data_IF_927261186393
#
_entry.id   IF_927261186393
#
_cell.length_a   1.000
_cell.length_b   1.000
_cell.length_c   1.000
_cell.angle_alpha   90.00
_cell.angle_beta   90.00
_cell.angle_gamma   90.00
#
_symmetry.space_group_name_H-M   'P 1'
#
loop_
_entity.id
_entity.type
_entity.pdbx_description
1 polymer ?
#
# COMPACT_ATOMS: atom_id res chain seq x y z
N UNK A 1 -37.55 14.73 1.39
CA UNK A 1 -36.82 13.77 1.28
C UNK A 1 -35.57 13.38 2.75
N UNK A 2 -35.42 11.96 2.42
CA UNK A 2 -34.82 10.96 4.33
C UNK A 2 -33.58 12.52 4.31
N UNK A 3 -32.59 12.65 3.67
CA UNK A 3 -31.67 13.61 3.79
C UNK A 3 -31.99 15.26 4.65
N UNK A 4 -33.11 15.56 4.05
CA UNK A 4 -33.62 16.65 4.62
C UNK A 4 -33.97 16.43 6.14
N UNK A 5 -34.62 15.48 6.55
CA UNK A 5 -35.13 14.66 7.86
C UNK A 5 -33.79 14.83 8.73
N UNK A 6 -32.82 14.08 8.42
CA UNK A 6 -31.25 14.19 9.19
C UNK A 6 -31.21 15.89 8.93
N UNK A 7 -31.17 16.39 8.19
CA UNK A 7 -30.76 17.91 8.57
C UNK A 7 -31.33 18.57 9.34
N UNK A 8 -32.88 18.58 9.57
CA UNK A 8 -34.10 19.17 10.51
C UNK A 8 -34.08 18.54 11.89
N UNK A 9 -33.00 16.99 11.89
CA UNK A 9 -33.05 16.33 13.54
C UNK A 9 -31.90 17.56 14.12
N UNK A 10 -33.01 17.15 15.46
CA UNK A 10 -32.65 18.41 16.55
C UNK A 10 -32.09 17.42 17.19
N UNK A 11 -32.23 16.29 17.68
CA UNK A 11 -32.10 15.51 18.71
C UNK A 11 -30.90 13.97 18.29
N UNK A 12 -30.16 13.58 18.47
CA UNK A 12 -29.21 12.24 18.33
C UNK A 12 -30.07 11.56 18.32
N UNK A 13 -31.16 10.86 19.35
CA UNK A 13 -31.84 10.01 18.78
C UNK A 13 -32.59 9.62 17.84
N UNK A 14 -33.02 10.46 17.16
CA UNK A 14 -33.51 11.14 16.11
C UNK A 14 -32.89 10.72 14.84
N UNK A 15 -31.87 11.14 14.89
CA UNK A 15 -30.96 10.53 13.71
C UNK A 15 -30.36 9.17 13.93
N UNK A 16 -30.44 8.69 14.78
CA UNK A 16 -29.92 7.12 15.20
C UNK A 16 -30.95 6.65 14.72
N UNK A 17 -32.11 6.69 14.94
CA UNK A 17 -33.41 6.41 13.97
C UNK A 17 -33.59 6.33 12.82
N UNK A 18 -32.98 7.44 11.73
CA UNK A 18 -32.75 7.79 10.72
C UNK A 18 -32.12 6.72 10.13
N UNK A 19 -31.16 6.53 10.43
CA UNK A 19 -30.02 5.62 10.32
C UNK A 19 -30.81 4.23 10.16
N UNK A 20 -30.71 3.79 11.28
CA UNK A 20 -31.79 2.36 11.25
C UNK A 20 -32.64 1.83 10.54
N UNK A 21 -33.68 3.32 10.51
CA UNK A 21 -34.86 2.80 9.06
C UNK A 21 -34.72 2.99 8.12
N UNK A 22 -33.88 3.78 7.48
CA UNK A 22 -33.26 4.07 5.86
C UNK A 22 -32.14 3.57 5.99
N UNK A 23 -30.92 2.86 6.43
CA UNK A 23 -30.06 2.45 5.86
C UNK A 23 -29.16 3.97 5.44
N UNK A 24 -28.83 4.62 6.37
CA UNK A 24 -28.04 5.89 6.29
C UNK A 24 -27.05 5.50 5.98
N UNK A 25 -26.10 5.97 4.83
CA UNK A 25 -24.15 6.04 5.21
C UNK A 25 -23.96 7.06 5.92
N UNK A 26 -23.03 7.36 5.92
CA UNK A 26 -22.20 8.34 6.95
C UNK A 26 -22.08 9.79 5.57
N UNK A 27 -22.28 9.62 4.40
CA UNK A 27 -21.55 10.64 3.45
C UNK A 27 -23.23 11.23 3.18
N UNK A 28 -24.19 10.64 4.22
CA UNK A 28 -26.12 11.21 4.00
C UNK A 28 -25.92 12.02 5.30
N UNK A 29 -25.07 11.84 6.21
CA UNK A 29 -25.44 12.82 7.11
C UNK A 29 -24.56 14.17 7.69
N UNK A 30 -24.82 15.16 8.28
CA UNK A 30 -24.18 16.31 8.57
C UNK A 30 -23.07 16.39 9.61
N UNK A 31 -22.22 16.95 9.29
CA UNK A 31 -20.56 16.83 9.59
C UNK A 31 -20.94 17.30 11.53
N UNK A 32 -21.77 17.91 12.41
CA UNK A 32 -22.46 17.97 13.54
C UNK A 32 -23.03 16.59 13.90
N UNK A 33 -23.72 15.48 13.41
CA UNK A 33 -23.42 14.42 13.72
C UNK A 33 -22.40 13.24 14.01
N UNK A 34 -21.56 13.67 12.78
CA UNK A 34 -20.26 12.75 13.28
C UNK A 34 -19.56 13.25 14.06
N UNK A 35 -19.56 13.59 14.94
CA UNK A 35 -18.93 14.08 15.92
C UNK A 35 -19.49 13.11 17.63
N UNK A 36 -20.50 12.55 17.37
CA UNK A 36 -20.87 11.58 18.21
C UNK A 36 -20.94 10.11 18.27
N UNK A 37 -20.32 9.88 19.36
CA UNK A 37 -19.70 8.16 19.48
C UNK A 37 -21.13 7.43 19.19
N UNK A 38 -22.46 7.59 19.33
CA UNK A 38 -23.86 6.55 19.59
C UNK A 38 -24.11 6.71 17.83
N UNK A 39 -23.37 8.01 17.06
CA UNK A 39 -23.91 7.97 15.43
C UNK A 39 -23.01 6.81 14.89
N UNK A 40 -21.91 6.83 15.25
CA UNK A 40 -20.68 5.99 14.63
C UNK A 40 -21.19 4.62 15.06
N UNK A 41 -21.53 4.01 16.16
CA UNK A 41 -22.08 3.17 17.03
C UNK A 41 -23.16 2.53 15.75
N UNK A 42 -23.87 2.88 15.53
CA UNK A 42 -24.82 2.67 14.82
C UNK A 42 -24.48 2.52 13.33
N UNK A 43 -23.51 3.60 12.88
CA UNK A 43 -23.12 3.45 11.25
C UNK A 43 -22.05 2.27 11.19
N UNK A 44 -21.51 1.81 12.48
CA UNK A 44 -20.44 0.58 12.01
C UNK A 44 -21.02 -0.80 11.83
N UNK A 45 -22.36 -0.87 12.52
CA UNK A 45 -23.04 -1.96 12.62
C UNK A 45 -23.60 -2.37 10.98
N UNK A 46 -24.06 -1.83 9.96
CA UNK A 46 -23.63 -2.06 8.29
C UNK A 46 -22.65 -1.61 7.90
N UNK A 47 -21.70 -0.94 7.65
CA UNK A 47 -20.47 -0.02 7.64
C UNK A 47 -19.55 -0.98 6.70
N UNK A 48 -19.22 -0.62 5.20
CA UNK A 48 -18.70 -1.64 4.63
C UNK A 48 -17.11 -1.67 4.71
N UNK A 49 -16.83 -2.47 4.44
CA UNK A 49 -15.25 -3.05 4.72
C UNK A 49 -14.41 -1.96 4.62
N UNK A 50 -14.45 -1.32 3.49
CA UNK A 50 -13.69 0.05 2.48
C UNK A 50 -14.03 1.15 3.23
N UNK A 51 -15.83 1.16 3.59
CA UNK A 51 -15.86 2.34 4.63
C UNK A 51 -15.39 2.60 5.97
N UNK A 52 -15.66 1.41 6.78
CA UNK A 52 -14.79 0.74 8.40
C UNK A 52 -13.58 1.13 8.03
N UNK A 53 -12.55 0.80 7.02
CA UNK A 53 -11.40 1.41 7.41
C UNK A 53 -10.47 2.76 6.94
N UNK A 54 -11.72 3.26 6.22
CA UNK A 54 -11.06 4.31 6.21
C UNK A 54 -11.42 5.49 7.19
N UNK A 55 -12.31 5.19 8.10
CA UNK A 55 -13.11 5.99 9.36
C UNK A 55 -12.22 5.50 10.57
N UNK A 56 -11.48 5.33 10.82
CA UNK A 56 -10.90 4.40 11.86
C UNK A 56 -10.29 5.16 12.38
N UNK A 57 -9.58 6.45 12.34
CA UNK A 57 -9.26 7.71 12.64
C UNK A 57 -10.34 8.32 13.43
N UNK A 58 -11.60 8.62 12.23
CA UNK A 58 -12.30 9.40 12.94
C UNK A 58 -13.14 8.69 14.04
N UNK A 59 -13.60 7.41 14.24
CA UNK A 59 -14.10 6.33 14.78
C UNK A 59 -13.38 6.20 16.62
N UNK A 60 -11.81 6.41 16.85
CA UNK A 60 -11.21 6.56 17.40
C UNK A 60 -11.04 7.90 18.04
N UNK A 61 -11.05 9.12 17.25
CA UNK A 61 -10.93 10.39 17.34
C UNK A 61 -12.36 10.98 18.38
N UNK A 62 -13.54 10.27 17.95
CA UNK A 62 -14.83 10.73 18.02
C UNK A 62 -14.83 9.60 19.28
N UNK A 63 -14.23 8.54 19.92
CA UNK A 63 -14.09 8.28 21.05
C UNK A 63 -14.91 6.90 21.07
N UNK A 64 -15.85 6.64 19.87
CA UNK A 64 -16.34 5.12 19.98
C UNK A 64 -15.21 3.80 19.74
N UNK A 65 -14.25 4.39 19.40
CA UNK A 65 -13.00 3.16 19.43
C UNK A 65 -11.74 3.32 20.67
N UNK A 66 -12.18 2.41 21.46
CA UNK A 66 -10.73 2.29 22.53
C UNK A 66 -10.15 1.03 22.81
N UNK A 67 -9.69 1.16 23.61
CA UNK A 67 -8.28 -0.41 23.77
C UNK A 67 -9.03 -0.91 24.06
N UNK A 68 -10.55 -1.22 24.95
CA UNK A 68 -10.95 -2.59 25.10
C UNK A 68 -12.07 -2.41 25.36
N UNK A 69 -13.08 -2.65 23.80
CA UNK A 69 -14.34 -2.12 24.04
C UNK A 69 -14.96 -3.07 22.94
N UNK A 70 -16.07 -3.54 23.05
CA UNK A 70 -16.92 -4.28 21.75
C UNK A 70 -16.99 -3.33 20.40
N UNK A 71 -16.83 -2.40 20.11
CA UNK A 71 -16.81 -1.54 19.00
C UNK A 71 -15.38 -1.78 18.07
N UNK A 72 -14.08 -2.08 19.52
CA UNK A 72 -12.57 -1.69 18.81
C UNK A 72 -12.61 -3.60 18.51
N UNK A 73 -13.22 -4.53 19.03
CA UNK A 73 -13.19 -6.23 19.03
C UNK A 73 -13.88 -6.36 18.11
N UNK A 74 -15.33 -5.64 17.63
CA UNK A 74 -16.02 -5.71 16.38
C UNK A 74 -14.94 -5.25 14.71
N UNK A 75 -14.34 -4.56 15.00
CA UNK A 75 -13.35 -4.01 14.07
C UNK A 75 -12.18 -4.84 13.25
N UNK A 76 -11.61 -5.09 14.52
CA UNK A 76 -10.60 -6.17 14.99
C UNK A 76 -10.87 -7.44 14.42
N UNK A 77 -11.80 -7.86 14.52
CA UNK A 77 -12.78 -9.37 14.01
C UNK A 77 -12.97 -8.96 12.53
N UNK A 78 -13.58 -7.88 12.29
CA UNK A 78 -13.69 -7.77 10.66
C UNK A 78 -12.61 -7.48 9.84
N UNK A 79 -11.76 -6.81 10.24
CA UNK A 79 -10.32 -6.99 9.70
C UNK A 79 -9.60 -8.03 9.50
N UNK A 80 -9.58 -9.55 10.33
CA UNK A 80 -8.98 -10.42 10.23
C UNK A 80 -10.10 -11.72 9.64
N UNK A 81 -11.43 -11.34 9.11
CA UNK A 81 -12.40 -12.37 8.77
C UNK A 81 -11.77 -11.80 7.06
N UNK A 82 -11.25 -13.42 6.83
CA UNK A 82 -10.62 -13.61 5.48
C UNK A 82 -11.87 -13.29 4.23
N UNK A 83 -12.95 -14.04 4.56
CA UNK A 83 -14.36 -13.73 3.55
C UNK A 83 -15.14 -12.56 3.12
N UNK A 84 -15.46 -12.03 4.62
CA UNK A 84 -15.26 -10.40 4.34
C UNK A 84 -14.30 -9.45 3.82
N UNK A 85 -12.81 -9.32 3.66
CA UNK A 85 -11.90 -8.98 3.02
C UNK A 85 -12.32 -9.39 1.27
N UNK A 86 -12.42 -10.86 1.08
CA UNK A 86 -12.63 -11.22 -0.19
C UNK A 86 -13.86 -10.84 -0.81
N UNK A 87 -14.74 -10.51 -0.20
CA UNK A 87 -16.25 -10.30 -0.43
C UNK A 87 -16.53 -8.73 -1.10
N UNK A 88 -15.51 -8.11 -0.08
CA UNK A 88 -15.23 -6.64 -0.05
C UNK A 88 -14.32 -5.87 -1.29
N UNK A 89 -13.32 -7.19 -1.80
CA UNK A 89 -12.12 -6.66 -2.68
C UNK A 89 -11.55 -5.26 -2.47
N UNK A 90 -11.17 -5.73 -1.43
CA UNK A 90 -10.32 -3.88 -0.86
C UNK A 90 -8.98 -4.03 -1.17
N UNK A 91 -8.32 -3.03 -1.92
CA UNK A 91 -7.22 -3.43 -2.00
C UNK A 91 -6.14 -3.34 -1.31
N UNK A 92 -5.13 -4.23 -1.67
CA UNK A 92 -4.07 -4.13 -0.67
C UNK A 92 -3.45 -2.82 -0.39
N UNK A 93 -3.44 -1.59 -1.29
CA UNK A 93 -2.64 -0.81 -1.11
C UNK A 93 -3.80 0.43 -0.06
N UNK A 94 -4.87 0.13 -0.30
CA UNK A 94 -5.99 1.07 0.64
C UNK A 94 -5.71 0.50 1.92
N UNK A 95 -5.34 -0.65 1.92
CA UNK A 95 -5.15 -1.55 3.62
C UNK A 95 -3.80 -0.70 3.85
N UNK A 96 -2.89 -1.06 3.25
CA UNK A 96 -1.44 -0.10 3.62
C UNK A 96 -1.85 1.27 3.90
N UNK A 97 -2.39 1.80 3.34
CA UNK A 97 -2.50 3.88 3.08
C UNK A 97 -3.20 3.72 4.26
N UNK A 98 -4.49 3.02 4.50
CA UNK A 98 -5.44 3.28 5.84
C UNK A 98 -4.71 2.62 7.24
N UNK A 99 -3.73 1.67 7.44
CA UNK A 99 -2.64 1.32 8.40
C UNK A 99 -1.34 2.15 8.50
N UNK A 100 -0.95 3.19 7.75
CA UNK A 100 -0.12 4.11 7.56
C UNK A 100 -0.63 5.44 8.49
N UNK A 101 -1.90 5.75 8.03
CA UNK A 101 -2.82 7.00 8.25
C UNK A 101 -3.21 6.68 9.60
N UNK A 102 -4.08 5.88 10.11
CA UNK A 102 -3.94 5.33 11.25
C UNK A 102 -3.10 5.52 12.48
N UNK A 103 -1.88 4.51 12.13
CA UNK A 103 -0.74 4.42 13.19
C UNK A 103 -0.08 5.86 13.45
N UNK A 104 0.05 6.85 12.09
CA UNK A 104 0.70 8.20 12.22
C UNK A 104 -0.48 8.96 13.06
N UNK A 105 -1.24 8.69 13.47
CA UNK A 105 -2.52 9.35 14.21
C UNK A 105 -3.46 10.77 13.74
N UNK A 106 -3.01 10.75 12.47
CA UNK A 106 -3.61 11.96 11.97
C UNK A 106 -4.21 11.69 10.44
N UNK A 107 -5.49 12.83 10.92
CA UNK A 107 -6.20 12.51 9.19
C UNK A 107 -5.26 13.47 8.18
N UNK A 108 -5.62 12.87 7.09
CA UNK A 108 -5.29 13.54 5.77
C UNK A 108 -5.83 14.83 5.54
N UNK A 109 -5.62 16.22 6.11
CA UNK A 109 -6.30 17.35 5.75
C UNK A 109 -5.15 18.08 4.49
N UNK A 110 -5.51 17.77 3.74
CA UNK A 110 -5.35 18.66 2.59
C UNK A 110 -3.58 19.74 2.76
N UNK A 111 -3.04 18.90 2.21
CA UNK A 111 -1.39 19.30 2.52
C UNK A 111 -0.84 19.26 1.39
N UNK A 112 -0.12 20.04 0.37
CA UNK A 112 0.82 20.34 -0.77
C UNK A 112 1.53 19.24 -0.89
N UNK A 113 1.60 18.42 -2.09
CA UNK A 113 2.38 17.12 -2.04
C UNK A 113 3.98 17.20 -1.60
N UNK A 114 4.64 18.12 -1.53
CA UNK A 114 5.89 18.79 -1.10
C UNK A 114 5.84 19.18 0.00
N UNK A 115 4.99 19.30 0.84
CA UNK A 115 4.86 19.67 2.60
C UNK A 115 6.00 18.70 3.49
N UNK A 116 7.11 18.51 3.53
CA UNK A 116 7.63 18.27 4.49
C UNK A 116 7.91 18.91 6.15
N UNK A 117 6.79 19.40 6.02
CA UNK A 117 6.51 20.17 7.08
C UNK A 117 6.24 18.75 8.16
N UNK A 118 7.63 18.72 8.84
CA UNK A 118 7.53 18.25 10.50
C UNK A 118 6.16 18.71 10.87
N UNK A 119 4.91 18.07 10.99
CA UNK A 119 4.33 18.76 11.62
C UNK A 119 3.99 18.52 13.26
N UNK A 120 4.08 19.75 13.46
CA UNK A 120 4.69 19.56 15.44
C UNK A 120 3.35 20.06 16.02
N UNK A 121 2.21 19.94 15.77
CA UNK A 121 0.66 19.56 16.31
C UNK A 121 0.64 18.40 17.11
N UNK A 122 -0.09 18.46 17.97
CA UNK A 122 -0.52 16.91 18.83
C UNK A 122 -1.52 15.86 18.01
N UNK A 123 -1.36 14.80 17.55
CA UNK A 123 -2.17 13.80 16.93
C UNK A 123 -3.17 13.95 17.36
N UNK A 124 -4.44 13.96 16.19
CA UNK A 124 -5.70 14.04 15.81
C UNK A 124 -6.85 12.87 16.74
N UNK A 125 -5.80 11.52 17.23
CA UNK A 125 -5.93 10.13 17.70
C UNK A 125 -4.83 9.98 18.36
N UNK A 126 -5.11 8.75 19.54
CA UNK A 126 -4.41 8.15 19.54
C UNK A 126 -4.30 6.46 19.02
N UNK A 127 -3.57 6.23 18.40
CA UNK A 127 -3.65 4.91 17.56
C UNK A 127 -3.94 3.73 18.53
N UNK A 128 -4.95 2.79 18.40
CA UNK A 128 -4.92 1.73 19.28
C UNK A 128 -4.02 0.32 18.84
N UNK A 129 -2.88 0.09 19.46
CA UNK A 129 -2.22 -1.46 18.94
C UNK A 129 -2.98 -2.11 18.42
N UNK A 130 -3.90 -2.79 18.95
CA UNK A 130 -4.85 -3.96 18.71
C UNK A 130 -5.44 -3.72 17.14
N UNK A 131 -5.76 -2.40 16.28
CA UNK A 131 -6.25 -2.18 15.69
C UNK A 131 -4.96 -2.39 14.22
N UNK A 132 -3.81 -1.76 14.86
CA UNK A 132 -2.88 -1.28 13.81
C UNK A 132 -2.24 -2.95 13.36
N UNK A 133 -2.24 -3.83 14.73
CA UNK A 133 -2.11 -5.42 14.24
C UNK A 133 -3.12 -6.12 13.27
N UNK A 134 -4.44 -5.51 13.48
CA UNK A 134 -5.39 -6.41 12.56
C UNK A 134 -5.50 -5.60 11.20
N UNK A 135 -4.60 -4.36 11.29
CA UNK A 135 -4.58 -3.87 9.77
C UNK A 135 -3.60 -4.64 9.08
N UNK A 136 -2.48 -4.89 9.81
CA UNK A 136 -1.23 -5.93 9.52
C UNK A 136 -1.65 -6.65 8.90
N UNK A 137 -2.76 -7.75 9.90
CA UNK A 137 -3.12 -9.22 9.41
C UNK A 137 -3.80 -9.13 8.16
N UNK A 138 -4.79 -7.66 8.23
CA UNK A 138 -5.63 -7.75 7.20
C UNK A 138 -5.19 -7.08 5.63
N UNK A 139 -4.12 -6.77 5.79
CA UNK A 139 -3.18 -6.23 4.48
C UNK A 139 -2.71 -7.93 4.08
N UNK A 140 -2.12 -8.72 5.05
CA UNK A 140 -1.33 -10.18 4.84
C UNK A 140 -2.46 -11.01 3.89
N UNK A 141 -3.66 -10.95 4.66
CA UNK A 141 -4.98 -11.85 4.30
C UNK A 141 -5.69 -11.57 2.74
N UNK A 142 -5.25 -10.14 2.50
CA UNK A 142 -5.81 -9.68 1.12
C UNK A 142 -5.23 -10.00 -0.13
N UNK A 143 -4.27 -11.01 0.12
CA UNK A 143 -2.94 -11.36 -0.60
C UNK A 143 -3.49 -13.54 -0.96
N UNK A 144 -3.83 -13.21 -0.07
CA UNK A 144 -4.37 -15.31 0.36
C UNK A 144 -4.90 -15.89 -1.23
N UNK A 145 -5.48 -15.14 -1.98
CA UNK A 145 -6.20 -15.71 -3.10
C UNK A 145 -5.78 -15.50 -4.20
N UNK A 146 -4.27 -15.23 -4.59
CA UNK A 146 -3.35 -15.00 -5.23
C UNK A 146 -2.75 -16.25 -5.33
N UNK A 147 -2.75 -17.42 -6.38
CA UNK A 147 -2.26 -18.64 -7.03
C UNK A 147 -0.64 -18.34 -7.41
N UNK A 148 0.34 -18.70 -6.92
CA UNK A 148 1.50 -18.82 -7.01
C UNK A 148 1.66 -18.89 -8.62
N UNK A 149 2.73 -18.38 -8.75
CA UNK A 149 2.84 -18.58 -10.45
C UNK A 149 4.36 -19.73 -10.13
N UNK A 150 4.76 -20.09 -9.15
CA UNK A 150 6.32 -21.13 -8.85
C UNK A 150 7.38 -20.35 -9.85
N UNK A 151 7.34 -19.27 -10.44
CA UNK A 151 8.22 -18.66 -11.42
C UNK A 151 9.70 -18.11 -10.25
N UNK A 152 10.87 -18.40 -10.78
CA UNK A 152 11.91 -17.79 -9.59
C UNK A 152 11.83 -16.00 -10.50
N UNK A 153 11.55 -15.47 -9.33
CA UNK A 153 11.45 -14.30 -9.14
C UNK A 153 12.51 -13.04 -8.51
N UNK A 154 13.26 -12.53 -9.77
CA UNK A 154 14.13 -10.86 -8.76
C UNK A 154 12.85 -10.01 -8.57
N UNK A 155 12.88 -9.48 -7.26
CA UNK A 155 12.59 -8.22 -6.40
C UNK A 155 13.13 -7.63 -6.64
N UNK A 156 13.50 -6.27 -7.45
CA UNK A 156 14.15 -5.60 -7.21
C UNK A 156 14.20 -4.15 -7.05
N UNK A 157 14.29 -3.72 -6.02
CA UNK A 157 13.60 -2.54 -5.36
C UNK A 157 14.72 -1.19 -5.60
N UNK A 158 14.27 -0.34 -6.11
CA UNK A 158 15.05 0.86 -6.11
C UNK A 158 15.29 1.47 -5.06
N UNK A 159 16.24 2.04 -5.02
CA UNK A 159 16.65 2.73 -3.89
C UNK A 159 17.37 4.02 -3.43
N UNK A 160 16.86 4.63 -4.59
CA UNK A 160 17.15 5.87 -5.21
C UNK A 160 17.01 7.04 -4.69
N UNK A 161 17.53 8.49 -4.86
CA UNK A 161 17.51 9.29 -3.62
C UNK A 161 15.57 10.37 -3.80
N UNK A 162 14.93 9.88 -5.44
CA UNK A 162 13.80 10.12 -5.90
C UNK A 162 12.55 9.48 -4.75
N UNK A 163 13.20 7.96 -5.26
CA UNK A 163 11.96 6.94 -4.05
C UNK A 163 11.87 7.44 -2.54
N UNK A 164 12.64 8.41 -2.40
CA UNK A 164 12.12 8.78 -0.79
C UNK A 164 10.95 10.12 -0.91
N UNK A 165 10.70 10.52 -1.95
CA UNK A 165 10.37 11.56 -2.32
C UNK A 165 8.90 11.81 -2.70
N UNK A 166 7.83 12.56 -2.52
CA UNK A 166 6.93 12.18 -2.79
C UNK A 166 5.52 10.98 -1.88
N UNK A 167 4.95 11.02 -2.24
CA UNK A 167 3.46 10.07 -1.99
C UNK A 167 2.87 9.32 -2.78
N UNK A 168 2.85 8.03 -2.47
CA UNK A 168 2.21 6.75 -3.51
C UNK A 168 0.82 6.93 -2.98
N UNK A 169 -0.04 7.14 -4.13
CA UNK A 169 -1.50 7.51 -4.05
C UNK A 169 -2.43 8.39 -3.05
N UNK A 170 -1.24 9.90 -3.00
CA UNK A 170 -2.19 10.58 -2.15
C UNK A 170 -1.67 10.34 -0.53
N UNK A 171 -0.91 9.13 -0.22
CA UNK A 171 -1.08 8.84 1.06
C UNK A 171 0.30 9.59 1.89
N UNK A 172 -0.40 10.72 2.88
CA UNK A 172 0.68 11.26 3.93
C UNK A 172 1.82 10.25 4.29
N UNK A 173 3.27 10.25 4.27
CA UNK A 173 3.98 9.78 5.01
C UNK A 173 4.59 8.26 4.01
N UNK A 174 3.45 7.63 2.86
CA UNK A 174 3.88 6.62 1.90
C UNK A 174 4.72 6.82 1.16
N UNK A 175 6.35 6.87 1.19
CA UNK A 175 6.86 6.92 0.46
C UNK A 175 7.07 5.76 -0.92
N UNK A 176 7.58 6.48 -2.49
CA UNK A 176 7.62 4.90 -3.09
C UNK A 176 8.75 4.41 -2.61
N UNK A 177 9.46 4.12 -1.89
CA UNK A 177 10.21 3.41 -1.10
C UNK A 177 9.51 2.54 -0.12
N UNK A 178 8.55 3.21 0.64
CA UNK A 178 7.85 2.12 1.56
C UNK A 178 6.87 1.20 1.01
N UNK A 179 6.23 2.14 0.22
CA UNK A 179 4.93 0.93 -0.91
C UNK A 179 5.62 -0.09 -1.71
N UNK A 180 7.16 0.22 -2.34
CA UNK A 180 7.65 -0.57 -3.17
C UNK A 180 7.93 -1.98 -2.26
N UNK A 181 8.43 -1.53 -0.98
CA UNK A 181 9.07 -2.82 0.30
C UNK A 181 7.45 -3.43 0.02
N UNK A 182 6.48 -2.88 0.74
CA UNK A 182 5.11 -3.73 0.85
C UNK A 182 4.95 -4.73 -0.22
N UNK A 183 4.35 -3.33 -1.24
CA UNK A 183 4.46 -4.49 -2.71
C UNK A 183 5.29 -5.94 -3.00
N UNK A 184 6.42 -5.68 -2.87
CA UNK A 184 7.66 -6.88 -2.58
C UNK A 184 7.28 -7.80 -1.90
N UNK A 185 6.67 -7.69 -0.63
CA UNK A 185 6.56 -8.46 0.40
C UNK A 185 5.19 -9.22 -0.10
N UNK A 186 4.36 -8.68 -0.50
CA UNK A 186 2.91 -9.45 -1.13
C UNK A 186 3.74 -10.57 -1.90
N UNK A 187 4.73 -10.22 -3.20
CA UNK A 187 5.12 -11.28 -3.93
C UNK A 187 5.63 -12.20 -3.10
N UNK A 188 6.43 -11.75 -1.97
CA UNK A 188 7.38 -12.93 -1.40
C UNK A 188 6.52 -13.58 -0.46
N UNK A 189 5.67 -13.41 -0.31
CA UNK A 189 4.13 -14.35 0.41
C UNK A 189 3.84 -14.98 -0.55
N UNK A 190 3.57 -14.97 -1.01
CA UNK A 190 2.37 -15.81 -2.60
C UNK A 190 3.44 -16.67 -3.10
N UNK A 191 4.84 -16.27 -3.66
CA UNK A 191 6.09 -16.84 -4.43
C UNK A 191 6.79 -17.75 -3.75
N UNK A 192 6.60 -19.22 -3.87
CA UNK A 192 8.05 -20.05 -3.12
C UNK A 192 9.44 -19.25 -3.63
N UNK A 193 9.70 -19.00 -4.93
CA UNK A 193 10.99 -18.64 -5.76
C UNK A 193 11.20 -17.62 -5.62
N UNK A 194 11.68 -16.64 -4.90
CA UNK A 194 12.30 -15.32 -4.99
C UNK A 194 13.35 -15.11 -4.37
N UNK A 195 13.74 -13.62 -4.65
CA UNK A 195 15.17 -13.19 -4.02
C UNK A 195 14.72 -11.72 -3.89
N UNK A 196 14.97 -11.55 -3.12
CA UNK A 196 15.12 -9.42 -2.72
C UNK A 196 16.91 -8.94 -3.28
N UNK A 197 16.58 -7.80 -3.96
CA UNK A 197 17.85 -7.11 -4.60
C UNK A 197 17.18 -5.46 -3.58
N UNK A 198 17.85 -4.63 -3.86
CA UNK A 198 17.96 -3.52 -3.69
C UNK A 198 18.92 -2.76 -4.85
N UNK A 199 18.65 -1.67 -5.74
CA UNK A 199 19.42 -1.13 -6.86
C UNK A 199 19.56 0.50 -6.74
N UNK A 200 20.83 0.89 -7.31
CA UNK A 200 21.01 2.51 -7.40
C UNK A 200 21.41 2.52 -8.08
N UNK A 201 22.75 2.89 -8.26
CA UNK A 201 24.19 2.72 -9.00
C UNK A 201 24.83 1.01 -9.11
N UNK A 202 24.22 0.54 -7.91
CA UNK A 202 25.08 -0.70 -7.82
C UNK A 202 23.64 -1.82 -7.55
N UNK A 203 23.79 -3.15 -7.75
CA UNK A 203 23.19 -3.99 -7.31
C UNK A 203 23.85 -4.14 -5.76
N UNK A 204 22.23 -4.57 -4.32
CA UNK A 204 22.56 -5.17 -3.53
C UNK A 204 22.46 -6.18 -3.00
N UNK A 205 22.14 -7.25 -2.59
CA UNK A 205 21.61 -8.74 -2.20
C UNK A 205 20.61 -8.06 -0.88
N UNK A 206 19.39 -8.55 -0.61
CA UNK A 206 18.83 -7.62 0.57
C UNK A 206 18.30 -9.42 1.19
N UNK A 207 19.08 -9.89 2.73
CA UNK A 207 18.78 -10.53 3.46
C UNK A 207 16.89 -10.59 3.99
N UNK A 208 15.57 -10.52 2.95
CA UNK A 208 14.63 -10.28 3.51
C UNK A 208 13.81 -11.74 3.15
N UNK A 209 12.98 -12.10 3.86
CA UNK A 209 11.95 -13.36 4.12
C UNK A 209 10.69 -12.51 3.90
N UNK A 210 9.86 -13.49 3.41
CA UNK A 210 8.58 -13.10 3.30
C UNK A 210 7.30 -13.54 4.82
N UNK A 211 7.98 -13.64 5.66
CA UNK A 211 7.79 -13.98 7.07
C UNK A 211 8.27 -12.86 7.74
N UNK A 212 9.15 -11.83 7.64
CA UNK A 212 9.39 -10.48 7.69
C UNK A 212 8.47 -9.40 8.09
N UNK A 213 8.08 -8.97 9.24
CA UNK A 213 7.07 -8.02 9.61
C UNK A 213 7.41 -6.30 8.76
N UNK A 214 6.51 -6.45 7.90
CA UNK A 214 6.59 -4.75 7.13
C UNK A 214 7.55 -3.75 7.59
N UNK A 215 7.38 -3.66 8.86
CA UNK A 215 7.98 -2.45 9.42
C UNK A 215 9.38 -2.73 9.60
N UNK A 216 10.05 -3.82 9.46
CA UNK A 216 11.29 -4.12 9.72
C UNK A 216 11.93 -4.57 8.03
N UNK A 217 11.21 -4.49 7.32
CA UNK A 217 11.54 -4.35 5.65
C UNK A 217 11.64 -3.14 5.35
N UNK A 218 10.49 -2.42 5.38
CA UNK A 218 10.62 -1.13 5.31
C UNK A 218 11.77 -0.15 5.50
N UNK A 219 12.02 -0.56 7.27
CA UNK A 219 13.67 -0.17 7.73
C UNK A 219 14.54 -0.91 7.36
N UNK A 220 14.75 -1.70 6.79
CA UNK A 220 15.83 -2.23 6.12
C UNK A 220 16.36 -2.17 4.78
N UNK A 221 15.22 -1.43 4.02
CA UNK A 221 14.87 -0.64 2.46
C UNK A 221 15.74 0.84 2.67
N UNK A 222 15.07 1.25 4.13
CA UNK A 222 15.59 2.59 4.36
C UNK A 222 16.89 3.43 4.78
N UNK A 223 17.65 1.94 5.43
CA UNK A 223 19.04 2.30 6.02
C UNK A 223 19.99 2.13 4.95
N UNK A 224 19.84 1.98 3.58
CA UNK A 224 20.79 1.52 2.26
C UNK A 224 20.57 3.50 1.67
N UNK A 225 22.01 2.63 1.27
CA UNK A 225 22.98 4.62 0.71
C UNK A 225 22.23 4.13 -0.58
N UNK A 226 21.91 5.96 -1.08
CA UNK A 226 21.81 6.44 -1.86
C UNK A 226 22.44 5.99 -3.00
N UNK A 227 21.83 6.51 -3.99
CA UNK A 227 22.75 6.45 -5.48
C UNK A 227 21.99 7.38 -7.19
N UNK A 228 22.57 7.52 -7.96
CA UNK A 228 22.15 7.47 -9.01
C UNK A 228 21.47 6.19 -9.66
N UNK A 229 20.16 6.29 -10.72
CA UNK A 229 19.44 5.53 -10.58
C UNK A 229 19.64 4.52 -12.36
N UNK A 230 20.44 3.09 -12.14
CA UNK A 230 20.09 2.74 -12.97
C UNK A 230 19.29 1.43 -13.27
N UNK A 231 18.24 1.39 -13.60
CA UNK A 231 17.35 0.43 -13.69
C UNK A 231 17.41 -1.14 -14.79
N UNK A 232 18.68 -1.43 -15.36
CA UNK A 232 18.90 -2.19 -16.46
C UNK A 232 19.97 -3.14 -14.97
N UNK A 233 20.10 -2.75 -14.34
CA UNK A 233 21.47 -3.22 -12.64
C UNK A 233 20.43 -4.94 -12.38
N UNK A 234 19.16 -4.86 -12.04
CA UNK A 234 18.85 -6.30 -11.98
C UNK A 234 19.16 -7.14 -13.12
N UNK A 235 18.87 -6.76 -14.48
CA UNK A 235 19.48 -8.06 -15.58
C UNK A 235 20.83 -8.43 -15.66
N UNK A 236 21.32 -7.44 -15.64
CA UNK A 236 23.22 -7.08 -15.84
C UNK A 236 23.52 -7.94 -14.90
N UNK A 237 23.26 -8.19 -13.20
CA UNK A 237 23.59 -8.54 -11.95
C UNK A 237 22.76 -9.85 -12.24
N UNK A 238 21.99 -10.33 -12.71
CA UNK A 238 21.48 -11.66 -12.84
C UNK A 238 22.59 -12.63 -14.17
N UNK A 239 22.97 -12.19 -14.77
CA UNK A 239 23.73 -12.48 -15.93
C UNK A 239 25.18 -12.44 -15.41
N UNK A 240 25.80 -11.80 -14.53
CA UNK A 240 26.85 -11.94 -13.90
C UNK A 240 26.96 -13.06 -13.02
N UNK A 241 26.28 -12.69 -12.29
CA UNK A 241 25.98 -14.08 -11.52
C UNK A 241 25.49 -15.60 -11.46
N UNK A 242 25.20 -15.39 -12.91
CA UNK A 242 24.58 -16.95 -13.60
C UNK A 242 22.95 -16.88 -12.51
N UNK A 243 22.46 -16.74 -12.57
CA UNK A 243 20.94 -16.29 -11.83
C UNK A 243 19.99 -17.09 -13.25
N UNK A 244 19.38 -17.95 -12.63
CA UNK A 244 18.38 -18.43 -13.56
C UNK A 244 16.72 -17.64 -12.88
N UNK A 245 16.34 -16.55 -13.56
CA UNK A 245 15.44 -15.82 -13.05
C UNK A 245 14.35 -16.21 -14.62
N UNK A 246 13.05 -16.06 -14.16
CA UNK A 246 11.84 -16.15 -14.81
C UNK A 246 11.27 -15.06 -15.40
N UNK A 247 11.20 -14.41 -13.83
CA UNK A 247 10.73 -12.49 -14.03
C UNK A 247 11.45 -11.93 -12.63
N UNK A 248 11.41 -10.74 -13.58
CA UNK A 248 11.93 -9.26 -12.44
C UNK A 248 11.00 -8.49 -12.61
N UNK A 249 10.58 -8.39 -11.58
CA UNK A 249 9.72 -7.49 -10.56
C UNK A 249 11.05 -5.88 -10.37
N UNK A 250 10.80 -4.60 -11.31
CA UNK A 250 11.37 -3.79 -10.76
C UNK A 250 10.34 -2.53 -10.20
N UNK A 251 10.29 -2.06 -9.06
CA UNK A 251 9.69 -1.32 -8.29
C UNK A 251 10.44 0.09 -7.93
N UNK A 252 9.75 0.99 -8.79
CA UNK A 252 11.18 2.26 -9.55
C UNK A 252 10.05 3.88 -9.67
N UNK A 253 10.72 4.67 -9.35
CA UNK A 253 9.63 5.61 -10.19
C UNK A 253 10.03 5.68 -11.87
N UNK A 254 10.96 5.21 -12.10
CA UNK A 254 11.08 4.92 -13.27
C UNK A 254 12.01 5.93 -14.64
N UNK A 255 12.80 6.75 -13.08
CA UNK A 255 13.68 7.87 -13.49
C UNK A 255 14.74 6.92 -13.39
N UNK A 256 15.69 7.04 -14.83
CA UNK A 256 17.15 5.77 -14.99
C UNK A 256 17.80 7.32 -15.77
N UNK A 257 18.30 7.52 -14.79
CA UNK A 257 19.82 8.56 -15.16
C UNK A 257 21.01 7.80 -14.97
N UNK A 258 21.43 6.89 -14.38
CA UNK A 258 22.98 6.59 -14.42
C UNK A 258 22.81 4.98 -15.14
N UNK A 259 23.95 4.35 -15.71
CA UNK A 259 23.87 3.18 -16.55
C UNK A 259 24.42 3.36 -18.09
N UNK A 260 25.00 2.65 -18.98
CA UNK A 260 25.64 2.80 -20.46
C UNK A 260 24.40 1.92 -21.13
N UNK A 261 23.51 0.75 -20.82
CA UNK A 261 22.45 0.05 -21.39
C UNK A 261 20.76 0.21 -20.81
N UNK A 262 20.08 0.37 -21.95
CA UNK A 262 18.63 0.29 -21.64
C UNK A 262 18.01 -0.97 -21.20
N UNK A 263 17.21 -1.00 -19.80
CA UNK A 263 16.70 -1.88 -19.25
C UNK A 263 16.12 -2.82 -20.22
N UNK A 264 15.78 -2.67 -21.43
CA UNK A 264 14.90 -3.53 -22.25
C UNK A 264 16.21 -4.00 -23.01
N UNK A 265 17.51 -3.45 -23.18
CA UNK A 265 18.30 -4.17 -24.08
C UNK A 265 19.00 -5.24 -23.12
N UNK A 266 19.22 -4.76 -22.02
CA UNK A 266 19.92 -5.74 -20.50
C UNK A 266 19.28 -6.72 -20.48
N UNK A 267 17.92 -6.80 -20.94
CA UNK A 267 16.60 -8.08 -20.66
C UNK A 267 17.03 -8.60 -21.73
N UNK A 268 17.07 -8.28 -23.28
CA UNK A 268 17.48 -8.87 -24.00
C UNK A 268 18.62 -9.44 -23.82
N UNK A 269 19.82 -8.69 -23.85
CA UNK A 269 21.33 -9.90 -23.15
C UNK A 269 20.97 -10.55 -22.27
N UNK A 270 20.14 -10.69 -21.55
CA UNK A 270 19.74 -11.68 -20.56
C UNK A 270 18.99 -13.11 -20.79
N UNK A 271 18.61 -13.19 -21.94
CA UNK A 271 17.45 -13.92 -22.76
C UNK A 271 18.12 -14.35 -23.67
N UNK A 272 19.48 -13.58 -24.27
CA UNK A 272 20.13 -14.15 -25.42
C UNK A 272 21.44 -15.36 -25.26
N UNK A 273 21.70 -14.39 -23.95
CA UNK A 273 22.98 -15.55 -22.61
C UNK A 273 22.88 -16.79 -21.78
N UNK A 274 21.35 -16.60 -21.69
CA UNK A 274 20.82 -17.85 -20.88
C UNK A 274 19.68 -18.66 -21.49
N UNK A 275 19.11 -18.44 -22.29
CA UNK A 275 18.23 -18.82 -23.03
C UNK A 275 17.05 -19.01 -22.26
N UNK A 276 16.52 -18.38 -21.63
CA UNK A 276 15.39 -18.03 -20.44
C UNK A 276 14.95 -16.88 -20.91
N UNK A 277 13.47 -17.02 -21.36
CA UNK A 277 12.40 -15.98 -21.68
C UNK A 277 11.77 -15.64 -20.58
N UNK A 278 12.99 -14.69 -19.82
CA UNK A 278 12.42 -13.72 -18.87
C UNK A 278 11.43 -12.89 -18.92
N UNK A 279 10.73 -12.66 -18.17
CA UNK A 279 9.99 -11.31 -18.21
C UNK A 279 10.09 -10.08 -17.34
N UNK A 280 9.98 -9.46 -17.64
CA UNK A 280 9.30 -7.95 -17.02
C UNK A 280 9.10 -7.31 -16.49
N UNK A 281 8.43 -7.16 -15.04
CA UNK A 281 7.15 -6.29 -14.55
C UNK A 281 7.77 -4.79 -13.96
N UNK A 282 7.51 -3.71 -14.66
CA UNK A 282 7.39 -2.53 -13.95
C UNK A 282 6.32 -2.10 -13.11
N UNK A 283 6.57 -2.02 -11.96
CA UNK A 283 5.73 -1.48 -11.21
C UNK A 283 6.32 0.48 -10.85
N UNK A 284 5.65 1.19 -11.25
CA UNK A 284 5.60 2.31 -11.68
C UNK A 284 4.89 3.04 -9.99
N UNK A 285 6.40 3.33 -9.00
CA UNK A 285 5.69 4.26 -7.69
C UNK A 285 4.76 5.73 -7.76
N UNK A 286 5.72 5.99 -8.98
CA UNK A 286 4.91 7.63 -9.07
C UNK A 286 4.53 7.81 -10.68
N UNK A 287 3.70 8.98 -11.03
CA UNK A 287 3.23 8.53 -12.29
C UNK A 287 3.92 10.00 -12.93
N UNK A 288 5.16 9.83 -13.80
CA UNK A 288 5.99 10.80 -14.18
C UNK A 288 5.69 11.24 -15.91
N UNK A 289 4.73 10.88 -16.66
CA UNK A 289 4.94 9.84 -17.88
C UNK A 289 6.01 9.19 -18.84
N UNK A 290 6.92 8.54 -17.74
CA UNK A 290 7.64 7.91 -18.17
C UNK A 290 7.73 6.38 -17.61
N UNK A 291 8.34 5.42 -18.79
CA UNK A 291 8.39 4.04 -18.08
C UNK A 291 9.89 3.54 -18.50
N UNK A 292 10.36 2.79 -18.02
CA UNK A 292 11.26 1.78 -18.20
C UNK A 292 11.04 0.42 -19.43
N UNK A 293 9.74 0.63 -19.32
CA UNK A 293 9.33 -0.51 -20.49
C UNK A 293 8.83 -0.49 -21.89
N UNK A 294 9.44 -1.08 -22.61
CA UNK A 294 9.78 -1.19 -24.46
C UNK A 294 8.32 -1.76 -24.42
N UNK A 295 7.15 -0.88 -25.32
CA UNK A 295 6.19 -0.67 -25.90
C UNK A 295 6.33 -1.98 -26.91
N UNK A 296 7.00 -2.39 -27.66
CA UNK A 296 7.87 -3.03 -28.50
C UNK A 296 7.61 -4.57 -28.57
N UNK A 297 7.82 -4.79 -26.87
CA UNK A 297 8.03 -6.05 -26.46
C UNK A 297 6.28 -6.47 -24.99
N UNK A 298 5.36 -5.45 -25.32
CA UNK A 298 4.02 -5.82 -24.95
C UNK A 298 3.83 -7.12 -24.47
N UNK A 299 4.03 -8.33 -24.76
CA UNK A 299 4.24 -9.98 -24.05
C UNK A 299 4.86 -10.24 -23.30
N UNK A 300 5.84 -9.43 -23.13
CA UNK A 300 6.96 -9.83 -21.92
C UNK A 300 7.27 -8.98 -20.82
N UNK A 301 6.92 -8.15 -21.47
CA UNK A 301 7.08 -5.97 -20.40
C UNK A 301 5.63 -5.89 -20.00
N UNK A 302 5.43 -6.26 -18.95
CA UNK A 302 4.27 -5.65 -17.98
C UNK A 302 4.71 -4.21 -17.22
N UNK A 303 3.93 -3.60 -17.97
CA UNK A 303 3.57 -1.90 -17.17
C UNK A 303 2.71 -1.72 -15.54
N UNK A 304 3.16 -1.75 -14.66
CA UNK A 304 1.63 -1.37 -13.76
C UNK A 304 1.99 -0.16 -13.22
N UNK A 305 1.45 0.77 -13.32
CA UNK A 305 1.05 2.21 -12.79
C UNK A 305 0.04 2.20 -11.61
N UNK A 306 1.27 3.08 -10.28
CA UNK A 306 0.55 3.55 -9.23
C UNK A 306 -0.29 3.58 -9.87
N UNK A 307 -2.05 3.00 -9.66
CA UNK A 307 -3.18 3.48 -9.57
C UNK A 307 -3.59 4.85 -9.32
N UNK A 308 -3.32 6.23 -9.97
CA UNK A 308 -4.31 6.81 -10.35
C UNK A 308 -5.59 6.59 -10.02
N UNK A 309 -6.12 6.71 -8.42
CA UNK A 309 -7.57 5.84 -8.67
C UNK A 309 -8.11 7.28 -7.89
#
# INVERSE_FOLDING_TARGET
CKRQQVQRAEKQEAVVKLIQAYDLPREALPTQWLNEPKVWEVLLEKMSMTAMIRNLGNMTKNGLLKISNDATNTVVERLRDVNRLRKARVHPIAILSAMRVYAGGRSLRGGHPYAYTRYTGEPDWTPIAKIVDALDDAFNLAFMNVEPTNKRMMLALDVSGSMTVGMVAGVTGLTPRDASAAMAMVTARTEPNYMFTAFSTNMMPLNITGKMRLDNVTKAVSDLPFGGTDCAQPMLYALERKLDIDTFIVYTDSETWFGNIHPAQALQKYRDKTGIDAKLIVVGMTSNGFTIADPNDAIRVYHAIDGAV
#
